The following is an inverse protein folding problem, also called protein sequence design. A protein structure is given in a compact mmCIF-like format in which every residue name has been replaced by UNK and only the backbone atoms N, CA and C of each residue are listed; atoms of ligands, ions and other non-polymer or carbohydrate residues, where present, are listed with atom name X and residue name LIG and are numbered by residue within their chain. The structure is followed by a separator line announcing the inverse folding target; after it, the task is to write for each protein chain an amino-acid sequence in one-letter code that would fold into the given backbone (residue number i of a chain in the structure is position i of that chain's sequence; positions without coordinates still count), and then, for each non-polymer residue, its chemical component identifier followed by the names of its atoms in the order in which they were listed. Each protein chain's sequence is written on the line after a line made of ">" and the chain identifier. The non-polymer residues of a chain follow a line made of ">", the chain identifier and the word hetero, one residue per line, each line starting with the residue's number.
data_IF_153031025099
#
_entry.id   IF_153031025099
#
_cell.length_a   1.000
_cell.length_b   1.000
_cell.length_c   1.000
_cell.angle_alpha   90.00
_cell.angle_beta   90.00
_cell.angle_gamma   90.00
#
_symmetry.space_group_name_H-M   'P 1'
#
loop_
_entity.id
_entity.type
_entity.pdbx_description
1 polymer ?
#
# COMPACT_ATOMS: atom_id res chain seq x y z
N UNK A 1 -29.20 0.91 -16.26
CA UNK A 1 -27.85 1.07 -16.22
C UNK A 1 -27.38 1.65 -15.46
N UNK A 2 -26.34 1.50 -14.84
CA UNK A 2 -25.27 2.03 -13.41
C UNK A 2 -23.80 2.35 -14.48
N UNK A 3 -23.76 3.43 -15.04
CA UNK A 3 -22.10 3.73 -15.18
C UNK A 3 -20.92 3.88 -14.71
N UNK A 4 -21.24 4.44 -13.48
CA UNK A 4 -20.79 4.35 -12.11
C UNK A 4 -19.84 3.61 -12.19
N UNK A 5 -20.32 1.91 -11.77
CA UNK A 5 -19.35 1.00 -11.51
C UNK A 5 -18.46 0.61 -12.48
N UNK A 6 -18.40 0.77 -13.79
CA UNK A 6 -17.72 0.55 -14.48
C UNK A 6 -16.02 1.68 -14.38
N UNK A 7 -16.38 2.72 -13.65
CA UNK A 7 -15.52 3.78 -13.77
C UNK A 7 -15.02 3.13 -12.11
N UNK A 8 -15.53 2.74 -11.28
CA UNK A 8 -14.63 2.54 -10.18
C UNK A 8 -13.90 1.01 -10.12
N UNK A 9 -13.91 0.09 -11.25
CA UNK A 9 -13.53 -0.94 -11.34
C UNK A 9 -11.94 -1.02 -11.78
N UNK A 10 -12.16 0.30 -13.17
CA UNK A 10 -10.88 0.84 -13.71
C UNK A 10 -10.55 1.55 -12.98
N UNK A 11 -10.68 2.61 -11.96
CA UNK A 11 -9.68 3.38 -11.40
C UNK A 11 -9.16 2.19 -10.32
N UNK A 12 -10.02 1.36 -9.45
CA UNK A 12 -9.19 0.50 -8.61
C UNK A 12 -8.34 -0.77 -9.23
N UNK A 13 -8.19 -1.10 -10.70
CA UNK A 13 -7.06 -1.42 -11.35
C UNK A 13 -6.28 -0.61 -11.95
N UNK A 14 -6.01 0.72 -11.85
CA UNK A 14 -5.19 1.54 -12.32
C UNK A 14 -4.43 1.23 -10.98
N UNK A 15 -4.83 1.84 -9.22
CA UNK A 15 -4.70 1.93 -8.04
C UNK A 15 -3.96 0.98 -7.64
N UNK A 16 -4.07 -0.69 -8.31
CA UNK A 16 -3.39 -1.32 -8.06
C UNK A 16 -2.10 -1.45 -8.77
N UNK A 17 -2.14 -0.92 -9.96
CA UNK A 17 -0.73 -1.01 -10.97
C UNK A 17 0.29 0.20 -10.26
N UNK A 18 -0.38 1.19 -10.26
CA UNK A 18 0.41 2.33 -9.78
C UNK A 18 0.65 2.49 -8.77
N UNK A 19 0.24 1.81 -7.52
CA UNK A 19 0.85 1.17 -6.24
C UNK A 19 1.41 0.38 -6.01
N UNK A 20 1.89 -0.40 -6.94
CA UNK A 20 2.77 -1.74 -7.43
C UNK A 20 3.92 -0.77 -7.95
N UNK A 21 3.78 -0.05 -8.51
CA UNK A 21 4.91 0.84 -9.67
C UNK A 21 5.65 1.27 -8.58
N UNK A 22 4.90 2.23 -7.52
CA UNK A 22 5.41 2.93 -6.48
C UNK A 22 6.32 2.35 -5.68
N UNK A 23 5.72 0.57 -5.25
CA UNK A 23 6.20 -0.15 -3.96
C UNK A 23 7.57 -0.29 -4.73
N UNK A 24 7.73 -0.79 -6.54
CA UNK A 24 8.71 -1.69 -6.33
C UNK A 24 10.29 -1.06 -6.86
N UNK A 25 9.85 0.89 -7.32
CA UNK A 25 10.66 2.08 -7.27
C UNK A 25 11.51 1.91 -5.51
N UNK A 26 10.45 1.45 -4.80
CA UNK A 26 11.02 2.02 -3.40
C UNK A 26 11.95 0.66 -3.00
N UNK A 27 11.88 -0.50 -3.59
CA UNK A 27 12.31 -1.54 -3.37
C UNK A 27 14.09 -1.67 -3.50
N UNK A 28 14.64 -1.09 -4.50
CA UNK A 28 15.96 -0.57 -4.02
C UNK A 28 16.73 -0.13 -3.24
N UNK A 29 15.68 0.99 -2.73
CA UNK A 29 15.97 2.51 -1.84
C UNK A 29 15.60 1.42 -0.46
N UNK A 30 14.89 0.71 -0.15
CA UNK A 30 15.00 -0.05 1.03
C UNK A 30 15.99 -0.94 1.08
N UNK A 31 16.46 -2.02 0.17
CA UNK A 31 17.43 -2.54 0.08
C UNK A 31 18.76 -2.07 0.39
N UNK A 32 19.20 -0.90 -0.47
CA UNK A 32 20.25 0.08 0.11
C UNK A 32 20.44 0.68 1.28
N UNK A 33 19.35 1.02 2.05
CA UNK A 33 19.24 1.37 3.55
C UNK A 33 19.41 0.06 4.43
N UNK A 34 18.58 -0.71 4.22
CA UNK A 34 19.07 -2.26 5.09
C UNK A 34 20.69 -2.79 4.97
N UNK A 35 21.08 -2.55 3.70
CA UNK A 35 22.53 -2.52 3.41
C UNK A 35 23.51 -1.71 4.52
N UNK A 36 23.06 -0.07 4.42
CA UNK A 36 23.71 0.28 5.33
C UNK A 36 23.60 0.12 6.80
N UNK A 37 22.57 -0.58 7.03
CA UNK A 37 22.42 -0.65 8.84
C UNK A 37 23.37 -2.02 9.29
N UNK A 38 24.19 -3.18 8.31
CA UNK A 38 25.32 -3.90 8.40
C UNK A 38 26.45 -2.95 8.37
N UNK A 39 26.95 -1.93 8.07
CA UNK A 39 28.16 -1.02 7.72
C UNK A 39 28.28 -0.45 9.36
N UNK A 40 27.19 -0.90 10.37
CA UNK A 40 27.86 -0.23 11.72
C UNK A 40 26.53 0.54 12.07
N UNK A 41 26.61 0.74 14.35
CA UNK A 41 25.59 1.45 14.95
C UNK A 41 25.63 2.69 14.23
N UNK A 42 26.93 4.21 13.32
CA UNK A 42 26.83 4.90 13.01
C UNK A 42 25.85 5.47 11.95
N UNK A 43 26.05 4.10 10.61
CA UNK A 43 25.08 4.58 9.39
C UNK A 43 23.45 4.46 9.93
N UNK A 44 23.13 3.52 10.70
CA UNK A 44 21.79 3.15 11.35
C UNK A 44 21.30 4.30 12.21
N UNK A 45 22.42 4.70 13.15
CA UNK A 45 21.78 5.57 13.73
C UNK A 45 21.90 7.38 12.83
N UNK A 46 22.49 7.80 11.55
CA UNK A 46 22.24 8.43 10.23
C UNK A 46 20.75 8.57 10.52
N UNK A 47 20.05 7.34 9.54
CA UNK A 47 18.84 6.89 9.42
C UNK A 47 17.97 7.19 10.49
N UNK A 48 17.83 6.74 11.48
CA UNK A 48 17.50 6.83 12.57
C UNK A 48 16.59 8.22 12.97
N UNK A 49 17.71 9.31 12.60
CA UNK A 49 17.61 10.46 12.72
C UNK A 49 16.71 11.19 11.22
N UNK A 50 17.12 10.52 10.54
CA UNK A 50 16.32 11.06 9.41
C UNK A 50 14.72 10.02 9.63
N UNK A 51 14.72 9.07 9.41
CA UNK A 51 13.11 8.40 10.09
C UNK A 51 12.30 9.70 10.74
N UNK A 52 13.02 10.35 11.87
CA UNK A 52 12.50 11.30 12.33
C UNK A 52 11.65 12.29 11.82
N UNK A 53 12.42 12.99 10.86
CA UNK A 53 12.00 14.18 9.69
C UNK A 53 10.32 13.39 9.23
N UNK A 54 9.59 14.78 9.88
CA UNK A 54 8.11 14.27 9.72
C UNK A 54 7.26 14.19 8.31
N UNK A 55 8.93 14.63 7.09
CA UNK A 55 8.65 14.58 5.72
C UNK A 55 8.84 12.71 5.33
N UNK A 56 9.56 12.33 6.33
CA UNK A 56 10.00 11.03 6.07
C UNK A 56 8.78 10.47 6.53
N UNK A 57 8.38 10.95 7.83
CA UNK A 57 7.13 9.57 8.27
C UNK A 57 5.82 9.87 6.87
N UNK A 58 5.34 10.88 7.06
CA UNK A 58 4.75 11.43 6.08
C UNK A 58 4.79 10.37 4.54
N UNK A 59 5.89 10.19 4.14
CA UNK A 59 6.52 9.07 3.38
C UNK A 59 6.34 7.50 3.32
N UNK A 60 6.84 7.50 4.49
CA UNK A 60 6.67 5.68 5.57
C UNK A 60 4.85 5.38 5.79
N UNK A 61 4.11 6.68 6.46
CA UNK A 61 2.76 6.58 5.99
C UNK A 61 2.13 6.46 4.82
N UNK A 62 2.38 7.21 3.62
CA UNK A 62 2.00 7.16 2.37
C UNK A 62 2.29 5.25 1.96
N UNK A 63 3.87 5.14 2.00
CA UNK A 63 4.27 3.13 1.90
C UNK A 63 3.19 2.73 2.49
N UNK A 64 3.22 2.24 3.65
CA UNK A 64 2.17 1.70 4.47
C UNK A 64 0.76 2.02 3.43
N UNK A 65 0.12 2.71 3.10
CA UNK A 65 -0.95 3.07 2.91
C UNK A 65 -0.90 2.12 1.71
N UNK A 66 0.29 2.54 0.39
CA UNK A 66 0.14 2.10 -1.01
C UNK A 66 0.41 0.19 -0.77
N UNK A 67 0.96 0.07 0.27
CA UNK A 67 1.28 -1.33 0.26
C UNK A 67 -0.14 -1.82 0.74
N UNK A 68 -0.79 -1.50 1.60
CA UNK A 68 -2.64 -2.19 2.47
C UNK A 68 -3.27 -1.71 0.76
N UNK A 69 -3.14 -1.16 0.17
CA UNK A 69 -3.87 -1.01 -0.72
C UNK A 69 -3.87 -1.86 -2.08
N UNK A 70 -2.71 -1.95 -2.39
CA UNK A 70 -1.82 -3.18 -3.12
C UNK A 70 -2.06 -4.52 -3.10
N UNK A 71 -1.84 -4.83 -1.28
CA UNK A 71 -2.38 -6.06 -1.24
C UNK A 71 -3.83 -6.29 -1.33
N UNK A 72 -4.96 -5.34 -0.56
CA UNK A 72 -5.75 -5.63 -0.74
C UNK A 72 -6.41 -6.04 -2.36
N UNK A 73 -6.23 -5.05 -3.28
CA UNK A 73 -6.91 -5.23 -4.76
C UNK A 73 -6.18 -6.27 -5.30
N UNK A 74 -4.44 -6.61 -4.86
CA UNK A 74 -4.13 -7.66 -5.43
C UNK A 74 -4.95 -9.25 -4.95
N UNK A 75 -5.33 -9.33 -3.69
CA UNK A 75 -6.46 -10.24 -3.34
C UNK A 75 -7.75 -10.19 -3.82
N UNK A 76 -7.89 -9.25 -4.59
CA UNK A 76 -9.10 -9.42 -4.83
C UNK A 76 -9.03 -9.83 -6.35
N UNK A 77 -7.97 -9.77 -7.13
CA UNK A 77 -7.58 -10.54 -8.40
C UNK A 77 -7.28 -11.79 -8.00
N UNK A 78 -6.45 -12.05 -6.78
CA UNK A 78 -6.31 -13.34 -7.06
C UNK A 78 -7.75 -14.62 -6.63
N UNK A 79 -8.40 -13.78 -5.75
CA UNK A 79 -9.76 -14.62 -5.60
C UNK A 79 -10.73 -14.88 -7.05
N UNK A 80 -10.63 -13.89 -7.66
CA UNK A 80 -11.50 -14.02 -9.36
C UNK A 80 -10.84 -15.13 -10.24
N UNK A 81 -9.47 -15.29 -10.19
CA UNK A 81 -8.69 -16.03 -10.50
C UNK A 81 -8.85 -17.51 -10.17
N UNK A 82 -8.66 -17.47 -8.91
CA UNK A 82 -8.90 -18.95 -8.11
C UNK A 82 -9.91 -19.89 -8.08
N UNK A 83 -11.04 -18.96 -7.82
CA UNK A 83 -12.57 -19.50 -7.45
C UNK A 83 -13.19 -18.99 -8.84
N UNK A 84 -14.60 -20.41 -9.11
CA UNK A 84 -15.14 -20.50 -9.74
C UNK A 84 -16.76 -19.52 -9.36
N UNK A 85 -16.54 -18.68 -8.87
CA UNK A 85 -18.02 -17.82 -8.45
C UNK A 85 -18.86 -17.27 -9.51
N UNK A 86 -19.79 -17.79 -9.19
CA UNK A 86 -21.29 -17.50 -10.26
C UNK A 86 -21.71 -16.07 -10.34
N UNK A 87 -21.35 -15.34 -9.59
CA UNK A 87 -22.03 -14.11 -9.35
C UNK A 87 -20.59 -12.66 -9.44
N UNK A 88 -19.95 -12.85 -10.55
CA UNK A 88 -18.41 -12.10 -10.89
C UNK A 88 -18.82 -10.72 -10.78
N UNK A 89 -19.80 -9.65 -10.49
CA UNK A 89 -19.48 -8.88 -10.91
C UNK A 89 -20.60 -7.65 -9.68
N UNK A 90 -21.37 -8.35 -8.89
CA UNK A 90 -22.01 -7.35 -7.74
C UNK A 90 -21.09 -7.13 -6.79
N UNK A 91 -20.93 -8.57 -6.22
CA UNK A 91 -19.72 -8.25 -5.56
C UNK A 91 -17.97 -7.98 -4.84
N UNK A 92 -17.71 -7.30 -6.48
CA UNK A 92 -16.43 -7.00 -6.58
C UNK A 92 -16.28 -5.24 -6.20
N UNK A 93 -17.52 -4.67 -6.53
CA UNK A 93 -17.47 -2.97 -6.76
C UNK A 93 -17.29 -2.93 -5.52
N UNK A 94 -18.25 -3.24 -4.55
CA UNK A 94 -18.48 -3.48 -2.67
C UNK A 94 -16.71 -4.09 -1.91
N UNK A 95 -15.77 -3.92 -2.73
CA UNK A 95 -15.08 -4.72 -2.41
C UNK A 95 -13.26 -3.44 -2.49
N UNK A 96 -13.85 -2.50 -2.86
CA UNK A 96 -13.24 -1.38 -3.29
C UNK A 96 -12.78 -0.28 -2.35
N UNK A 97 -14.18 0.27 -1.64
CA UNK A 97 -14.44 1.07 -0.57
C UNK A 97 -13.72 -0.12 0.50
N UNK A 98 -14.04 -0.91 1.46
CA UNK A 98 -13.25 -2.01 2.63
C UNK A 98 -11.94 -1.64 2.12
N UNK A 99 -11.46 -1.74 0.80
CA UNK A 99 -10.06 -1.91 0.91
C UNK A 99 -9.38 -0.88 0.95
N UNK A 100 -10.04 0.81 0.47
CA UNK A 100 -9.38 1.73 0.73
C UNK A 100 -9.38 2.21 2.42
N UNK A 101 -10.30 1.60 2.94
CA UNK A 101 -10.71 1.89 4.35
C UNK A 101 -9.64 1.44 5.01
N UNK A 102 -9.44 -0.08 4.65
CA UNK A 102 -8.07 -0.81 5.49
C UNK A 102 -6.79 -0.04 5.26
N UNK A 103 -6.75 -0.05 3.64
CA UNK A 103 -5.30 0.78 3.22
C UNK A 103 -4.96 2.16 4.63
N UNK A 104 -6.48 2.95 4.53
CA UNK A 104 -6.00 4.17 5.54
C UNK A 104 -5.81 4.05 7.02
N UNK A 105 -6.86 2.83 7.50
CA UNK A 105 -6.92 2.25 8.67
C UNK A 105 -5.48 2.24 9.11
N UNK A 106 -4.55 0.93 8.19
CA UNK A 106 -3.33 1.02 8.50
C UNK A 106 -2.61 2.26 8.58
N UNK A 107 -2.30 2.86 7.53
CA UNK A 107 -1.46 4.10 7.63
C UNK A 107 -1.45 4.90 8.81
N UNK A 108 -2.85 5.16 9.19
CA UNK A 108 -3.52 5.96 10.64
C UNK A 108 -2.85 4.82 11.96
N UNK A 109 -2.83 4.02 11.61
CA UNK A 109 -2.21 2.77 12.72
C UNK A 109 -0.79 3.07 12.74
N UNK A 110 -0.25 3.01 12.09
CA UNK A 110 1.31 3.69 11.38
C UNK A 110 1.92 4.73 12.28
N UNK A 111 1.12 5.75 11.80
CA UNK A 111 1.66 7.33 11.69
C UNK A 111 0.71 7.89 13.41
N UNK A 112 -0.42 7.36 14.33
CA UNK A 112 -0.32 6.97 15.83
C UNK A 112 0.80 5.91 16.49
N UNK A 113 1.19 5.22 15.98
CA UNK A 113 2.66 4.20 16.68
C UNK A 113 3.35 5.06 16.74
N UNK A 114 3.89 5.68 15.29
CA UNK A 114 4.98 6.29 14.87
C UNK A 114 5.42 7.72 16.20
N UNK A 115 4.22 8.32 16.40
CA UNK A 115 4.39 9.56 17.42
C UNK A 115 3.81 9.55 18.56
N UNK A 116 3.22 8.11 19.28
CA UNK A 116 3.24 7.87 20.41
C UNK A 116 4.55 7.61 21.11
#
# INVERSE_FOLDING_TARGET
>A
MHPTRRHQSYLAAMAHRVSGALLALFLPVHFLLLGSALDGPEALDHYLRLADNPFVKFAEWGLVSLLGIHLALGLRVLLLELTPWPHRTEKLSTWILPSALFALGLGLLFIYRSTS
#
